data_IF_146603343704
#
_entry.id   IF_146603343704
#
_cell.length_a   1.000
_cell.length_b   1.000
_cell.length_c   1.000
_cell.angle_alpha   90.00
_cell.angle_beta   90.00
_cell.angle_gamma   90.00
#
_symmetry.space_group_name_H-M   'P 1'
#
loop_
_entity.id
_entity.type
_entity.pdbx_description
1 polymer ?
#
# COMPACT_ATOMS: atom_id res chain seq x y z
N UNK A 1 0.17 30.66 -17.21
CA UNK A 1 -1.28 30.56 -17.17
C UNK A 1 -1.00 28.93 -17.60
N UNK A 2 0.06 28.44 -17.67
CA UNK A 2 0.32 26.80 -18.38
C UNK A 2 0.16 25.70 -17.26
N UNK A 3 1.15 25.83 -16.06
CA UNK A 3 1.44 24.53 -15.30
C UNK A 3 0.03 24.05 -14.81
N UNK A 4 -0.98 24.93 -14.25
CA UNK A 4 -2.15 24.56 -13.57
C UNK A 4 -2.87 23.70 -14.03
N UNK A 5 -2.80 23.85 -15.68
CA UNK A 5 -3.97 23.45 -15.90
C UNK A 5 -3.16 22.28 -16.61
N UNK A 6 -1.97 22.17 -17.17
CA UNK A 6 -1.06 20.92 -16.98
C UNK A 6 -1.40 19.47 -16.35
N UNK A 7 -1.52 20.18 -14.75
CA UNK A 7 -1.41 19.12 -13.86
C UNK A 7 -2.94 18.88 -13.75
N UNK A 8 -3.92 19.66 -13.57
CA UNK A 8 -5.31 18.81 -13.83
C UNK A 8 -5.71 18.06 -15.17
N UNK A 9 -5.01 18.75 -16.19
CA UNK A 9 -6.02 17.75 -17.18
C UNK A 9 -4.94 16.06 -16.55
N UNK A 10 -3.69 16.45 -16.39
CA UNK A 10 -2.95 14.95 -15.82
C UNK A 10 -3.45 14.24 -14.84
N UNK A 11 -3.76 14.97 -13.57
CA UNK A 11 -4.52 14.27 -12.46
C UNK A 11 -5.95 13.65 -13.25
N UNK A 12 -6.71 13.82 -14.07
CA UNK A 12 -7.98 13.37 -14.81
C UNK A 12 -7.18 11.79 -15.67
N UNK A 13 -6.15 12.18 -16.27
CA UNK A 13 -5.64 11.24 -16.98
C UNK A 13 -4.99 10.15 -15.73
N UNK A 14 -4.34 10.21 -14.55
CA UNK A 14 -4.20 9.02 -13.53
C UNK A 14 -5.68 8.68 -13.43
N UNK A 15 -6.44 9.38 -12.92
CA UNK A 15 -8.01 8.91 -12.60
C UNK A 15 -8.45 8.43 -13.52
N UNK A 16 -7.89 8.46 -14.97
CA UNK A 16 -8.29 7.33 -16.03
C UNK A 16 -7.37 6.63 -15.93
N UNK A 17 -6.15 6.63 -15.99
CA UNK A 17 -5.66 5.23 -15.93
C UNK A 17 -6.28 4.41 -14.86
N UNK A 18 -6.17 4.75 -13.38
CA UNK A 18 -6.94 3.98 -12.25
C UNK A 18 -8.44 3.32 -12.58
N UNK A 19 -9.29 3.86 -13.07
CA UNK A 19 -10.25 3.81 -13.58
C UNK A 19 -10.19 2.47 -14.57
N UNK A 20 -9.35 2.61 -15.66
CA UNK A 20 -8.57 1.74 -16.65
C UNK A 20 -8.46 0.49 -15.90
N UNK A 21 -7.66 0.50 -14.89
CA UNK A 21 -6.81 -0.78 -14.51
C UNK A 21 -7.65 -1.25 -13.35
N UNK A 22 -8.56 -0.74 -12.80
CA UNK A 22 -10.14 -1.12 -11.54
C UNK A 22 -10.97 -1.57 -12.67
N UNK A 23 -10.82 -1.60 -14.18
CA UNK A 23 -11.90 -1.97 -15.00
C UNK A 23 -11.34 -3.34 -16.10
N UNK A 24 -10.07 -3.80 -15.57
CA UNK A 24 -9.51 -4.58 -16.46
C UNK A 24 -8.19 -5.47 -15.58
N UNK A 25 -8.82 -5.95 -14.38
CA UNK A 25 -8.11 -6.83 -14.24
C UNK A 25 -8.81 -8.00 -12.98
N UNK A 26 -9.21 -8.57 -14.99
CA UNK A 26 -9.29 -10.05 -15.14
C UNK A 26 -8.14 -10.88 -14.81
N UNK A 27 -7.35 -11.19 -14.09
CA UNK A 27 -6.60 -12.05 -14.17
C UNK A 27 -6.88 -13.66 -13.30
N UNK A 28 -7.73 -13.46 -14.16
CA UNK A 28 -8.48 -15.32 -13.63
C UNK A 28 -7.91 -16.20 -15.02
N UNK A 29 -6.07 -16.48 -14.73
CA UNK A 29 -5.63 -17.77 -15.32
C UNK A 29 -4.97 -18.33 -14.53
N UNK A 30 -5.22 -19.79 -13.88
CA UNK A 30 -4.76 -20.67 -13.88
C UNK A 30 -2.60 -20.54 -13.00
N UNK A 31 -3.08 -20.20 -12.04
CA UNK A 31 -1.64 -20.44 -11.08
C UNK A 31 -1.53 -21.87 -10.50
N UNK A 32 -1.42 -22.49 -10.86
CA UNK A 32 -0.74 -23.99 -10.33
C UNK A 32 -0.22 -23.97 -9.20
N UNK A 33 -0.47 -23.00 -8.01
CA UNK A 33 1.39 -22.70 -7.01
C UNK A 33 0.74 -24.44 -6.30
N UNK A 34 1.18 -25.38 -6.35
CA UNK A 34 0.93 -27.02 -5.12
C UNK A 34 1.65 -26.26 -4.36
N UNK A 35 2.36 -25.04 -3.72
CA UNK A 35 2.62 -25.11 -2.54
C UNK A 35 2.38 -23.48 -1.61
N UNK A 36 1.53 -24.32 -0.69
CA UNK A 36 0.78 -23.83 0.19
C UNK A 36 1.80 -22.62 0.63
N UNK A 37 1.78 -21.17 0.93
CA UNK A 37 2.12 -19.95 1.46
C UNK A 37 2.42 -20.33 2.80
N UNK A 38 3.37 -20.09 3.20
CA UNK A 38 3.03 -20.36 5.12
C UNK A 38 3.00 -19.23 5.54
N UNK A 39 1.58 -18.93 5.57
CA UNK A 39 1.02 -17.26 6.50
C UNK A 39 1.69 -17.69 7.86
N UNK A 40 1.34 -16.69 8.49
CA UNK A 40 1.49 -16.15 9.98
C UNK A 40 -0.23 -16.56 10.29
N UNK A 41 -0.20 -17.19 11.89
CA UNK A 41 -1.35 -17.63 12.60
C UNK A 41 -2.27 -16.20 12.78
N UNK A 42 -3.86 -16.42 12.50
CA UNK A 42 -4.69 -15.36 12.50
C UNK A 42 -4.49 -14.28 13.96
N UNK A 43 -4.07 -15.25 14.99
CA UNK A 43 -3.66 -14.41 16.64
C UNK A 43 -2.70 -13.30 16.33
N UNK A 44 -2.04 -13.24 15.26
CA UNK A 44 -1.21 -12.24 15.49
C UNK A 44 -1.42 -11.11 14.39
N UNK A 45 -2.67 -11.19 13.41
CA UNK A 45 -3.24 -9.82 13.12
C UNK A 45 -3.70 -8.87 14.18
N UNK A 46 -4.34 -9.53 15.53
CA UNK A 46 -4.61 -8.72 16.45
C UNK A 46 -3.66 -7.70 17.27
N UNK A 47 -2.49 -7.98 17.14
CA UNK A 47 -1.11 -7.35 17.88
C UNK A 47 -0.90 -6.51 16.58
N UNK A 48 -0.66 -6.85 15.66
CA UNK A 48 -0.27 -6.33 14.13
C UNK A 48 -1.44 -4.59 14.00
N UNK A 49 -2.47 -4.71 14.51
CA UNK A 49 -3.64 -3.71 14.36
C UNK A 49 -3.52 -2.59 15.50
N UNK A 50 -2.91 -3.56 16.46
CA UNK A 50 -2.83 -2.70 17.56
C UNK A 50 -1.17 -2.19 18.07
N UNK A 51 -0.65 -2.18 17.09
CA UNK A 51 0.72 -1.81 17.22
C UNK A 51 0.48 -0.67 16.23
N UNK A 52 0.16 -0.91 15.07
CA UNK A 52 -0.37 -0.07 13.91
C UNK A 52 -1.26 1.27 13.94
N UNK A 53 -2.09 1.20 14.92
CA UNK A 53 -2.73 2.18 15.48
C UNK A 53 -2.49 3.26 16.65
N UNK A 54 -1.54 2.18 17.40
CA UNK A 54 -0.47 2.99 18.97
C UNK A 54 0.75 3.66 18.16
N UNK A 55 1.61 3.54 16.63
CA UNK A 55 2.04 4.26 15.92
C UNK A 55 1.30 5.27 15.54
N UNK A 56 0.39 5.16 15.08
CA UNK A 56 -0.55 6.67 14.88
C UNK A 56 -0.50 7.54 15.42
N UNK A 57 -1.38 6.96 16.66
CA UNK A 57 -1.43 8.00 17.74
C UNK A 57 0.00 8.13 18.00
N UNK A 58 1.12 7.72 18.11
CA UNK A 58 2.36 8.30 18.26
C UNK A 58 2.66 9.47 16.96
N UNK A 59 2.52 9.31 16.11
CA UNK A 59 3.00 9.88 15.02
C UNK A 59 2.19 11.43 15.51
N UNK A 60 0.51 11.50 15.93
CA UNK A 60 -0.29 12.36 16.23
C UNK A 60 0.57 13.71 17.60
N UNK A 61 1.31 12.69 18.28
CA UNK A 61 2.15 13.37 19.43
C UNK A 61 3.26 14.38 18.81
N UNK A 62 3.73 13.72 18.13
CA UNK A 62 4.84 14.54 16.85
C UNK A 62 4.77 14.90 16.27
N UNK A 63 3.59 15.89 15.99
CA UNK A 63 3.18 16.49 14.27
C UNK A 63 4.31 17.03 13.74
N UNK A 64 5.45 17.78 14.72
CA UNK A 64 6.09 19.07 13.96
C UNK A 64 7.52 17.99 13.96
N UNK A 65 7.34 16.76 13.92
CA UNK A 65 8.80 16.43 13.96
C UNK A 65 10.01 16.92 14.59
N UNK A 66 10.36 17.15 15.75
CA UNK A 66 10.91 17.36 16.28
C UNK A 66 11.82 16.72 17.17
N UNK A 67 11.24 15.23 17.63
CA UNK A 67 11.77 14.18 17.97
C UNK A 67 12.23 12.95 17.20
N UNK A 68 14.04 12.92 16.53
CA UNK A 68 13.88 12.05 15.45
C UNK A 68 13.73 10.46 15.98
N UNK A 69 13.66 10.03 17.17
CA UNK A 69 13.35 8.96 18.07
C UNK A 69 12.12 8.35 18.46
N UNK A 70 10.97 9.25 18.30
CA UNK A 70 9.81 9.15 18.21
C UNK A 70 9.09 8.66 16.34
N UNK A 71 10.01 9.70 16.17
CA UNK A 71 9.71 9.40 14.39
C UNK A 71 10.21 8.44 13.72
N UNK A 72 11.13 7.68 14.17
CA UNK A 72 11.75 6.37 13.91
C UNK A 72 10.79 5.31 14.73
N UNK A 73 10.46 5.53 16.03
CA UNK A 73 9.16 4.49 16.68
C UNK A 73 8.33 4.74 15.62
N UNK A 74 7.19 5.67 15.19
CA UNK A 74 6.15 5.45 14.92
C UNK A 74 5.96 4.75 13.48
N UNK A 75 7.57 5.20 12.52
CA UNK A 75 7.08 4.62 11.33
C UNK A 75 7.48 3.38 11.17
N UNK A 76 8.68 3.01 11.67
CA UNK A 76 8.95 1.03 12.53
C UNK A 76 7.92 0.47 12.88
N UNK A 77 7.21 1.06 13.94
CA UNK A 77 6.18 0.36 14.34
C UNK A 77 4.77 0.74 13.35
N UNK A 78 4.80 1.53 12.70
CA UNK A 78 3.63 1.35 11.21
C UNK A 78 3.86 0.63 10.53
N UNK A 79 5.01 -0.02 9.90
CA UNK A 79 5.34 -0.73 8.85
C UNK A 79 5.01 -2.09 9.49
N UNK A 80 5.82 -2.74 10.51
CA UNK A 80 5.74 -3.98 11.44
C UNK A 80 4.54 -4.43 11.61
N UNK A 81 3.29 -3.39 12.21
CA UNK A 81 1.59 -3.30 12.35
C UNK A 81 1.57 -4.15 10.92
N UNK A 82 1.79 -2.92 10.12
CA UNK A 82 0.78 -3.24 8.77
C UNK A 82 1.82 -4.75 8.08
N UNK A 83 2.75 -5.27 8.20
CA UNK A 83 3.58 -6.18 7.63
C UNK A 83 2.66 -7.49 8.70
N UNK A 84 2.53 -7.53 9.94
CA UNK A 84 1.80 -8.48 10.67
C UNK A 84 0.75 -8.94 10.04
N UNK A 85 -0.43 -7.46 9.98
CA UNK A 85 -2.01 -7.74 9.15
C UNK A 85 -1.58 -8.20 7.81
N UNK A 86 -0.75 -7.90 6.97
CA UNK A 86 -0.78 -8.84 5.65
C UNK A 86 -0.06 -9.86 5.66
N UNK A 87 0.43 -10.33 6.41
CA UNK A 87 1.12 -11.83 6.88
C UNK A 87 0.12 -12.80 6.96
N UNK A 88 -0.85 -12.03 7.78
CA UNK A 88 -1.52 -13.25 8.55
C UNK A 88 -2.75 -13.67 8.49
N UNK A 89 -3.22 -14.69 8.53
CA UNK A 89 -4.03 -15.60 7.66
C UNK A 89 -5.29 -15.49 8.09
N UNK A 90 -6.19 -15.70 7.10
CA UNK A 90 -7.79 -15.12 7.28
C UNK A 90 -8.20 -16.66 8.04
N UNK A 91 -9.63 -16.29 8.91
CA UNK A 91 -10.38 -17.53 9.40
C UNK A 91 -10.72 -18.98 8.28
N UNK A 92 -11.12 -18.74 7.39
CA UNK A 92 -11.37 -19.41 6.53
C UNK A 92 -10.05 -19.32 5.24
N UNK A 93 -9.22 -19.83 5.12
CA UNK A 93 -8.17 -19.74 3.71
C UNK A 93 -8.30 -20.95 2.87
N UNK A 94 -9.15 -20.59 1.77
CA UNK A 94 -9.59 -21.37 0.96
C UNK A 94 -8.70 -20.62 -0.52
N UNK A 95 -8.62 -21.36 -1.64
CA UNK A 95 -7.91 -21.07 -2.87
C UNK A 95 -7.88 -19.86 -3.14
N UNK A 96 -8.88 -19.33 -3.12
CA UNK A 96 -9.73 -18.21 -3.75
C UNK A 96 -9.17 -17.02 -2.95
N UNK A 97 -9.06 -16.96 -1.19
CA UNK A 97 -8.35 -16.36 -0.62
C UNK A 97 -7.25 -16.17 -1.19
N UNK A 98 -6.32 -17.21 -1.29
CA UNK A 98 -4.66 -17.09 -1.28
C UNK A 98 -4.55 -16.31 -3.02
N UNK A 99 -5.40 -16.73 -3.95
CA UNK A 99 -5.79 -16.03 -5.37
C UNK A 99 -5.32 -14.32 -5.19
N UNK A 100 -6.18 -14.20 -4.27
CA UNK A 100 -6.52 -13.10 -4.22
C UNK A 100 -5.34 -12.26 -3.44
N UNK A 101 -4.61 -12.96 -2.10
CA UNK A 101 -3.63 -12.23 -1.85
C UNK A 101 -2.60 -12.26 -2.70
N UNK A 102 -2.58 -13.02 -3.87
CA UNK A 102 -1.38 -12.57 -4.95
C UNK A 102 -1.69 -11.68 -5.73
N UNK A 103 -3.22 -11.89 -6.60
CA UNK A 103 -3.61 -10.40 -6.98
C UNK A 103 -3.32 -9.08 -6.86
N UNK A 104 -3.70 -9.20 -5.33
CA UNK A 104 -3.68 -7.72 -4.23
C UNK A 104 -2.46 -7.34 -4.09
N UNK A 105 -0.89 -8.21 -4.06
CA UNK A 105 0.32 -7.78 -4.05
C UNK A 105 0.73 -7.54 -5.59
N UNK A 106 0.44 -8.51 -6.05
CA UNK A 106 1.13 -8.05 -7.75
C UNK A 106 0.44 -6.13 -8.33
N UNK A 107 -0.98 -6.58 -7.84
CA UNK A 107 -1.36 -5.16 -8.64
C UNK A 107 -0.71 -3.81 -7.56
N UNK A 108 -1.01 -4.35 -6.53
CA UNK A 108 -0.37 -3.25 -5.86
C UNK A 108 1.42 -2.83 -5.59
N UNK A 109 2.05 -3.59 -6.38
CA UNK A 109 3.77 -3.88 -6.90
C UNK A 109 3.34 -2.75 -7.78
N UNK A 110 2.37 -3.10 -9.21
CA UNK A 110 2.86 -2.38 -10.02
C UNK A 110 2.65 -1.15 -10.35
N UNK A 111 1.27 -0.82 -8.93
CA UNK A 111 0.80 0.58 -8.87
C UNK A 111 1.69 1.59 -7.95
N UNK A 112 2.36 0.91 -7.13
CA UNK A 112 2.99 1.73 -6.59
C UNK A 112 4.19 1.79 -7.04
N UNK A 113 5.04 1.16 -7.79
CA UNK A 113 6.28 1.39 -9.04
C UNK A 113 5.40 2.69 -9.79
N UNK A 114 4.94 2.33 -10.08
CA UNK A 114 4.06 3.40 -11.07
C UNK A 114 3.81 5.03 -10.80
N UNK A 115 3.51 4.89 -9.20
CA UNK A 115 3.20 6.32 -8.63
C UNK A 115 4.47 6.38 -7.97
N UNK A 116 5.54 5.99 -7.43
CA UNK A 116 6.77 6.38 -7.54
C UNK A 116 7.36 6.76 -8.27
N UNK A 117 7.39 6.17 -9.79
CA UNK A 117 8.19 7.02 -10.76
C UNK A 117 7.55 8.59 -10.93
N UNK A 118 6.19 8.54 -10.75
CA UNK A 118 5.60 9.52 -11.11
C UNK A 118 5.76 10.66 -9.88
N UNK A 119 6.25 10.36 -9.15
CA UNK A 119 6.09 11.61 -7.49
C UNK A 119 7.86 12.21 -8.26
N UNK A 120 8.74 11.41 -8.26
CA UNK A 120 9.82 11.37 -8.62
C UNK A 120 10.02 12.51 -10.07
N UNK A 121 9.24 11.75 -10.92
CA UNK A 121 9.01 12.79 -12.14
C UNK A 121 8.76 14.14 -11.54
N UNK A 122 7.35 14.66 -11.33
CA UNK A 122 6.93 15.47 -10.76
C UNK A 122 8.33 16.72 -10.15
N UNK A 123 8.39 15.93 -9.13
CA UNK A 123 9.53 16.80 -8.07
C UNK A 123 10.76 17.05 -8.93
N UNK A 124 11.03 16.24 -10.31
CA UNK A 124 12.12 16.79 -11.00
C UNK A 124 11.25 17.98 -12.20
N UNK A 125 9.84 18.14 -12.67
CA UNK A 125 9.60 19.05 -13.05
C UNK A 125 8.82 20.75 -12.70
N UNK A 126 8.64 20.28 -11.48
CA UNK A 126 8.78 21.14 -10.13
C UNK A 126 9.49 21.92 -10.25
N UNK A 127 10.88 21.51 -10.34
CA UNK A 127 11.90 22.59 -10.62
C UNK A 127 13.05 22.16 -8.32
N UNK A 128 11.86 21.18 -7.89
CA UNK A 128 12.65 21.59 -6.32
C UNK A 128 13.96 21.30 -6.58
N UNK A 129 14.86 21.96 -5.73
CA UNK A 129 16.17 22.00 -5.87
C UNK A 129 16.69 21.10 -5.54
N UNK A 130 16.38 20.17 -4.59
CA UNK A 130 17.04 19.02 -3.58
C UNK A 130 15.94 17.85 -4.00
N UNK A 131 16.65 16.97 -4.66
CA UNK A 131 15.80 15.63 -4.52
C UNK A 131 16.06 15.43 -3.27
N UNK A 132 14.59 15.63 -2.60
CA UNK A 132 14.27 15.00 -1.16
C UNK A 132 14.07 13.60 -1.42
N UNK A 133 15.06 12.90 -0.72
CA UNK A 133 15.55 11.68 -0.89
C UNK A 133 13.94 11.35 0.45
N UNK A 134 12.93 10.39 -0.66
CA UNK A 134 11.97 9.94 0.44
C UNK A 134 12.31 8.94 1.01
N UNK A 135 11.63 8.70 2.41
CA UNK A 135 12.73 7.23 3.09
C UNK A 135 11.70 6.69 2.48
N UNK A 136 12.64 5.32 1.97
CA UNK A 136 11.82 3.91 1.77
C UNK A 136 11.45 3.39 2.60
N UNK A 137 11.03 3.64 3.71
CA UNK A 137 9.84 3.28 4.84
C UNK A 137 8.56 4.25 4.44
N UNK A 138 8.50 5.07 3.88
CA UNK A 138 6.75 6.23 3.41
C UNK A 138 6.89 5.21 2.26
N UNK A 139 7.35 4.76 1.17
CA UNK A 139 7.13 3.60 0.06
C UNK A 139 6.60 2.53 0.55
N UNK A 140 7.46 1.70 2.07
CA UNK A 140 6.91 0.30 2.53
C UNK A 140 5.87 0.53 2.92
N UNK A 141 5.65 1.26 3.56
CA UNK A 141 3.91 1.94 4.43
C UNK A 141 3.00 1.88 3.24
N UNK A 142 3.31 2.87 2.27
CA UNK A 142 2.21 3.46 1.38
C UNK A 142 2.02 2.08 0.62
N UNK A 143 2.97 0.33 0.28
CA UNK A 143 2.45 -0.66 -0.34
C UNK A 143 1.78 -1.22 0.36
N UNK A 144 2.20 -1.74 1.87
CA UNK A 144 1.55 -2.20 2.68
C UNK A 144 0.10 -1.98 2.88
N UNK A 145 -0.31 -0.79 3.34
CA UNK A 145 -1.79 -0.14 3.23
C UNK A 145 -2.39 -0.37 1.85
N UNK A 146 -2.09 -0.01 1.31
CA UNK A 146 -2.44 -0.05 -0.07
C UNK A 146 -2.72 -1.72 -0.54
N UNK A 147 -1.77 -2.63 -0.27
CA UNK A 147 -2.15 -4.51 -0.06
C UNK A 147 -3.22 -4.74 0.66
N UNK A 148 -3.14 -3.71 1.94
CA UNK A 148 -4.35 -4.29 2.76
C UNK A 148 -5.94 -3.74 2.05
N UNK A 149 -5.63 -2.54 1.87
CA UNK A 149 -7.17 -1.88 1.34
C UNK A 149 -7.58 -2.53 0.10
N UNK A 150 -6.71 -3.19 -0.73
CA UNK A 150 -7.05 -3.76 -2.10
C UNK A 150 -7.79 -5.02 -1.84
N UNK A 151 -6.76 -5.69 -0.83
CA UNK A 151 -7.21 -7.26 -0.37
C UNK A 151 -8.78 -7.29 0.05
N UNK A 152 -8.97 -6.02 1.07
CA UNK A 152 -10.15 -6.13 1.85
C UNK A 152 -11.12 -5.84 0.44
N UNK A 153 -10.93 -5.08 0.13
CA UNK A 153 -11.97 -4.19 -1.19
C UNK A 153 -12.07 -5.03 -2.37
N UNK A 154 -11.42 -6.11 -2.86
CA UNK A 154 -11.85 -7.12 -3.54
C UNK A 154 -12.41 -8.38 -3.09
N UNK A 155 -11.97 -8.76 -1.60
CA UNK A 155 -13.01 -9.70 -0.44
C UNK A 155 -14.09 -9.53 -0.56
N UNK A 156 -14.50 -8.05 -0.17
CA UNK A 156 -15.76 -7.75 -0.22
C UNK A 156 -16.61 -7.89 -1.39
N UNK A 157 -16.17 -7.49 -2.47
CA UNK A 157 -16.99 -7.53 -3.13
C UNK A 157 -17.07 -9.27 -4.17
N UNK A 158 -16.45 -10.11 -3.55
CA UNK A 158 -16.77 -11.47 -3.72
C UNK A 158 -17.68 -12.07 -2.60
N UNK A 159 -17.86 -11.93 -1.46
CA UNK A 159 -19.11 -12.33 -0.59
C UNK A 159 -20.30 -11.49 -1.53
N UNK A 160 -20.39 -10.90 -1.85
CA UNK A 160 -21.72 -10.69 -2.52
C UNK A 160 -22.05 -11.03 -3.89
#
# INVERSE_FOLDING_TARGET
>A
MEKTTLLTVFILAIILIIMIFTKKIDFSDNLNIKNKLKLLPFWLKFPGIAIALFSIIAHWTDIHGKNEIIQLFWQLGLTVGLLFISLSKERTEDEMIMQLRLNSAFFVLIVGIIVHVFIVLIDKLIGANDFQSYSSIYLINFLLLAYIFFFYSLKRKLRK
#
